data_IF_087248809650
#
_entry.id   IF_087248809650
#
_cell.length_a   1.000
_cell.length_b   1.000
_cell.length_c   1.000
_cell.angle_alpha   90.00
_cell.angle_beta   90.00
_cell.angle_gamma   90.00
#
_symmetry.space_group_name_H-M   'P 1'
#
loop_
_entity.id
_entity.type
_entity.pdbx_description
1 polymer ?
#
# COMPACT_ATOMS: atom_id res chain seq x y z
N UNK A 1 -0.51 -15.16 17.28
CA UNK A 1 0.17 -14.35 16.68
C UNK A 1 0.32 -14.66 14.92
N UNK A 2 -1.42 -14.19 14.29
CA UNK A 2 -1.80 -14.48 13.03
C UNK A 2 -0.87 -14.05 11.89
N UNK A 3 -0.33 -15.18 10.89
CA UNK A 3 0.75 -14.32 9.94
C UNK A 3 -0.32 -13.24 9.19
N UNK A 4 0.03 -11.91 8.86
CA UNK A 4 -0.39 -11.15 8.33
C UNK A 4 -1.03 -11.14 7.22
N UNK A 5 -2.12 -11.30 6.27
CA UNK A 5 -2.24 -11.94 4.82
C UNK A 5 -2.26 -11.21 3.79
N UNK A 6 -1.12 -10.20 3.88
CA UNK A 6 -1.24 -8.37 3.26
C UNK A 6 -1.26 -8.68 2.03
N UNK A 7 -1.01 -9.71 1.31
CA UNK A 7 -0.52 -10.67 -0.01
C UNK A 7 -1.00 -11.81 -0.64
N UNK A 8 -2.51 -11.85 0.06
CA UNK A 8 -3.21 -12.92 -0.71
C UNK A 8 -3.65 -12.61 -2.29
N UNK A 9 -3.67 -13.42 -2.82
CA UNK A 9 -3.94 -13.46 -4.21
C UNK A 9 -3.26 -13.56 -5.55
N UNK A 10 -3.79 -14.16 -6.61
CA UNK A 10 -3.32 -15.25 -7.56
C UNK A 10 -2.66 -13.96 -9.14
N UNK A 11 -2.67 -12.56 -8.50
CA UNK A 11 -2.32 -11.75 -9.57
C UNK A 11 -1.66 -10.56 -8.98
N UNK A 12 -1.03 -9.51 -9.68
CA UNK A 12 -0.50 -8.61 -8.78
C UNK A 12 -1.27 -7.62 -8.55
N UNK A 13 -3.16 -7.38 -9.30
CA UNK A 13 -3.66 -6.57 -8.83
C UNK A 13 -4.64 -6.87 -7.85
N UNK A 14 -4.54 -8.42 -7.40
CA UNK A 14 -5.25 -8.63 -6.21
C UNK A 14 -4.22 -8.46 -4.73
N UNK A 15 -2.92 -8.68 -5.04
CA UNK A 15 -2.42 -8.56 -4.06
C UNK A 15 -2.52 -6.93 -3.56
N UNK A 16 -2.46 -6.08 -4.75
CA UNK A 16 -2.51 -5.03 -4.20
C UNK A 16 -3.82 -4.64 -3.41
N UNK A 17 -4.78 -4.67 -4.13
CA UNK A 17 -6.00 -4.38 -3.69
C UNK A 17 -5.76 -4.59 -1.90
N UNK A 18 -6.37 -6.49 -2.00
CA UNK A 18 -5.16 -6.96 -0.44
C UNK A 18 -5.00 -5.50 0.16
N UNK A 19 -3.60 -5.34 -0.26
CA UNK A 19 -2.45 -4.39 0.77
C UNK A 19 -3.36 -3.44 1.04
N UNK A 20 -4.51 -2.84 -0.39
CA UNK A 20 -4.58 -1.07 -0.09
C UNK A 20 -6.02 -1.58 1.10
N UNK A 21 -6.72 -2.62 1.12
CA UNK A 21 -8.02 -2.53 1.94
C UNK A 21 -7.55 -2.68 3.40
N UNK A 22 -6.11 -3.66 3.58
CA UNK A 22 -5.86 -3.74 4.59
C UNK A 22 -5.15 -2.73 5.29
N UNK A 23 -4.41 -1.67 4.79
CA UNK A 23 -3.76 -0.69 5.48
C UNK A 23 -4.21 0.60 5.19
N UNK A 24 -4.61 1.17 4.59
CA UNK A 24 -5.33 2.62 3.72
C UNK A 24 -5.22 3.49 4.95
N UNK A 25 -6.52 2.77 5.82
CA UNK A 25 -7.17 3.51 7.21
C UNK A 25 -6.10 3.79 8.21
N UNK A 26 -4.59 2.94 8.69
CA UNK A 26 -3.81 2.81 9.36
C UNK A 26 -2.91 4.20 8.43
N UNK A 27 -2.44 3.71 7.33
CA UNK A 27 -1.72 4.63 6.55
C UNK A 27 -2.02 6.22 6.60
N UNK A 28 -3.19 6.51 5.92
CA UNK A 28 -4.32 7.82 6.19
C UNK A 28 -3.99 8.20 7.62
N UNK A 29 -4.65 7.49 8.59
CA UNK A 29 -4.47 7.99 9.92
C UNK A 29 -3.10 8.39 10.31
N UNK A 30 -1.95 8.18 10.00
CA UNK A 30 -1.16 8.19 10.42
C UNK A 30 -0.40 9.47 9.55
N UNK A 31 -0.69 9.45 8.02
CA UNK A 31 -0.17 10.31 7.20
C UNK A 31 -0.57 12.16 8.03
N UNK A 32 -2.03 11.46 8.12
CA UNK A 32 -2.99 13.08 9.04
C UNK A 32 -1.84 13.60 10.07
N UNK A 33 -2.23 12.65 11.04
CA UNK A 33 -1.62 12.97 12.50
C UNK A 33 -0.53 13.68 11.98
N UNK A 34 0.67 13.40 10.77
CA UNK A 34 1.81 14.11 10.60
C UNK A 34 1.30 15.44 10.21
N UNK A 35 0.90 15.31 9.31
CA UNK A 35 0.67 16.78 8.33
C UNK A 35 -0.58 17.87 8.90
N UNK A 36 -1.30 16.99 9.85
CA UNK A 36 -2.30 17.99 10.04
C UNK A 36 -3.39 18.62 9.02
N UNK A 37 -3.40 17.93 7.59
CA UNK A 37 -4.03 18.27 7.05
C UNK A 37 -4.50 17.65 5.79
N UNK A 38 -5.84 17.63 5.78
CA UNK A 38 -6.01 16.04 5.34
C UNK A 38 -5.44 16.19 3.62
N UNK A 39 -5.63 17.44 2.70
CA UNK A 39 -5.08 17.50 1.11
C UNK A 39 -3.87 16.72 1.16
N UNK A 40 -2.83 17.18 2.42
CA UNK A 40 -1.83 16.72 2.01
C UNK A 40 -1.16 15.22 2.67
N UNK A 41 -2.27 14.55 3.23
CA UNK A 41 -2.26 13.10 3.89
C UNK A 41 -2.98 12.27 3.02
N UNK A 42 -3.45 12.96 2.17
CA UNK A 42 -4.31 12.62 0.76
C UNK A 42 -3.34 11.73 -0.10
N UNK A 43 -2.22 13.34 -0.72
CA UNK A 43 -1.09 12.93 -1.52
C UNK A 43 -0.06 12.32 -1.13
N UNK A 44 0.18 12.59 0.11
CA UNK A 44 0.93 11.81 1.12
C UNK A 44 1.14 9.50 0.82
N UNK A 45 -0.37 9.55 1.13
CA UNK A 45 -1.08 7.81 0.97
C UNK A 45 -0.95 7.79 -0.18
N UNK A 46 -1.42 8.37 -1.08
CA UNK A 46 -1.61 8.24 -2.67
C UNK A 46 0.06 7.73 -3.18
N UNK A 47 0.95 8.67 -2.90
CA UNK A 47 2.70 8.39 -3.80
C UNK A 47 2.73 6.85 -2.69
N UNK A 48 2.70 6.63 -1.30
CA UNK A 48 2.79 5.85 -1.43
C UNK A 48 2.67 4.44 -1.44
N UNK A 49 1.36 4.19 -1.79
CA UNK A 49 0.85 3.22 -2.40
C UNK A 49 0.96 3.27 -4.03
N UNK A 50 1.11 4.26 -4.64
CA UNK A 50 2.04 4.43 -5.99
C UNK A 50 3.29 3.43 -5.52
N UNK A 51 4.10 3.83 -5.09
CA UNK A 51 5.49 3.03 -4.65
C UNK A 51 5.58 1.61 -4.59
N UNK A 52 4.63 1.53 -3.61
CA UNK A 52 4.17 -0.03 -3.49
C UNK A 52 3.63 -1.12 -4.48
N UNK A 53 2.88 -0.42 -5.58
CA UNK A 53 2.44 -0.57 -6.48
C UNK A 53 3.61 -1.31 -7.27
N UNK A 54 4.62 0.05 -7.97
CA UNK A 54 5.59 -0.26 -8.49
C UNK A 54 6.56 -1.04 -8.30
N UNK A 55 6.95 -0.79 -6.70
CA UNK A 55 7.59 -2.33 -6.18
C UNK A 55 7.32 -3.94 -6.42
N UNK A 56 5.97 -3.88 -6.49
CA UNK A 56 5.45 -5.42 -6.72
C UNK A 56 5.32 -5.48 -8.44
N UNK A 57 5.60 -5.05 -8.88
CA UNK A 57 6.34 -5.07 -10.54
C UNK A 57 7.84 -5.73 -10.42
N UNK A 58 8.87 -4.53 -10.00
CA UNK A 58 10.10 -4.31 -9.80
C UNK A 58 10.47 -6.14 -9.01
N UNK A 59 9.61 -6.57 -8.41
CA UNK A 59 9.95 -8.11 -8.10
C UNK A 59 9.73 -9.34 -8.60
N UNK A 60 8.08 -9.43 -9.43
CA UNK A 60 8.32 -9.78 -10.88
C UNK A 60 8.99 -10.34 -11.81
N UNK A 61 10.16 -8.94 -12.07
CA UNK A 61 11.11 -8.82 -12.89
C UNK A 61 12.44 -9.40 -13.02
N UNK A 62 12.86 -9.66 -11.09
CA UNK A 62 14.01 -10.41 -10.68
C UNK A 62 14.37 -11.90 -10.83
N UNK A 63 13.38 -12.12 -11.96
CA UNK A 63 13.42 -13.54 -12.68
C UNK A 63 13.86 -13.71 -13.90
N UNK A 64 14.83 -12.51 -14.37
CA UNK A 64 15.34 -12.79 -15.73
C UNK A 64 17.25 -13.48 -15.79
#
# INVERSE_FOLDING_TARGET
>A
MDEIPILQGNTKKQRYESLVAALYQDVYRYAFWLCKNQPMAEDLVQETFLRAWRSLESLQNDKA
#
